data_IF_060138822169
#
_entry.id   IF_060138822169
#
_cell.length_a   1.000
_cell.length_b   1.000
_cell.length_c   1.000
_cell.angle_alpha   90.00
_cell.angle_beta   90.00
_cell.angle_gamma   90.00
#
_symmetry.space_group_name_H-M   'P 1'
#
loop_
_entity.id
_entity.type
_entity.pdbx_description
1 polymer ?
#
# COMPACT_ATOMS: atom_id res chain seq x y z
N UNK A 1 -14.24 -54.48 27.71
CA UNK A 1 -14.83 -53.83 26.81
C UNK A 1 -14.10 -52.93 25.76
N UNK A 2 -13.68 -53.47 25.05
CA UNK A 2 -13.21 -52.44 24.32
C UNK A 2 -13.57 -51.77 22.85
N UNK A 3 -14.23 -50.31 23.32
CA UNK A 3 -14.67 -49.77 22.14
C UNK A 3 -13.91 -49.43 21.07
N UNK A 4 -14.36 -49.96 19.86
CA UNK A 4 -14.04 -49.61 18.32
C UNK A 4 -15.07 -48.45 18.08
N UNK A 5 -14.00 -48.00 17.84
CA UNK A 5 -14.55 -46.21 16.98
C UNK A 5 -13.69 -46.54 15.72
N UNK A 6 -14.24 -46.07 14.65
CA UNK A 6 -13.80 -45.65 13.29
C UNK A 6 -13.85 -43.73 13.09
N UNK A 7 -12.70 -43.68 13.14
CA UNK A 7 -12.79 -42.12 12.67
C UNK A 7 -12.65 -42.16 10.95
N UNK A 8 -13.25 -40.83 10.28
CA UNK A 8 -12.79 -40.94 9.09
C UNK A 8 -13.17 -39.17 8.76
N UNK A 9 -12.38 -38.77 8.40
CA UNK A 9 -12.15 -37.65 7.44
C UNK A 9 -12.24 -37.63 5.80
N UNK A 10 -13.56 -37.01 5.35
CA UNK A 10 -13.73 -36.92 4.00
C UNK A 10 -13.63 -35.61 3.24
N UNK A 11 -12.71 -35.25 2.26
CA UNK A 11 -12.78 -34.11 1.57
C UNK A 11 -13.73 -34.17 0.40
N UNK A 12 -14.65 -33.33 0.43
CA UNK A 12 -16.21 -33.11 -0.91
C UNK A 12 -15.65 -32.18 -1.72
N UNK A 13 -15.84 -32.90 -3.05
CA UNK A 13 -16.03 -31.52 -3.94
C UNK A 13 -17.01 -30.89 -4.23
N UNK A 14 -17.39 -29.93 -3.89
CA UNK A 14 -18.19 -28.63 -3.40
C UNK A 14 -19.26 -28.47 -3.94
N UNK A 15 -19.99 -29.81 -4.76
CA UNK A 15 -21.09 -30.59 -5.18
C UNK A 15 -22.43 -30.36 -3.94
N UNK A 16 -23.71 -29.70 -3.65
CA UNK A 16 -24.41 -29.46 -2.65
C UNK A 16 -24.81 -30.61 -2.49
N UNK A 17 -24.84 -31.82 -3.58
CA UNK A 17 -25.44 -33.46 -3.33
C UNK A 17 -24.24 -34.20 -2.69
N UNK A 18 -22.94 -33.83 -2.37
CA UNK A 18 -22.17 -34.95 -1.37
C UNK A 18 -22.18 -34.82 -0.25
N UNK A 19 -22.98 -33.45 0.54
CA UNK A 19 -23.56 -33.63 2.08
C UNK A 19 -24.28 -35.03 2.26
N UNK A 20 -25.14 -34.97 1.12
CA UNK A 20 -26.36 -36.11 1.38
C UNK A 20 -25.46 -37.16 1.40
N UNK A 21 -24.65 -37.32 0.05
CA UNK A 21 -23.96 -38.70 -0.16
C UNK A 21 -22.80 -39.00 0.80
N UNK A 22 -22.37 -38.41 2.10
CA UNK A 22 -21.91 -38.45 3.01
C UNK A 22 -22.93 -39.10 3.91
N UNK A 23 -23.70 -38.53 4.22
CA UNK A 23 -24.74 -39.07 5.49
C UNK A 23 -24.93 -40.52 4.84
N UNK A 24 -25.63 -40.64 3.83
CA UNK A 24 -26.02 -41.98 3.08
C UNK A 24 -24.57 -43.11 3.31
N UNK A 25 -23.53 -42.49 3.25
CA UNK A 25 -22.11 -43.39 3.06
C UNK A 25 -22.25 -43.61 4.93
N UNK A 26 -22.32 -42.56 5.81
CA UNK A 26 -22.10 -42.91 7.17
C UNK A 26 -23.50 -44.20 7.80
N UNK A 27 -24.83 -44.04 7.31
CA UNK A 27 -26.05 -44.51 7.76
C UNK A 27 -25.59 -46.26 7.33
N UNK A 28 -25.05 -46.10 5.95
CA UNK A 28 -24.61 -47.42 5.38
C UNK A 28 -23.73 -48.34 6.51
N UNK A 29 -22.72 -47.55 6.62
CA UNK A 29 -21.97 -48.08 7.54
C UNK A 29 -21.75 -48.56 8.86
N UNK A 30 -22.98 -47.81 9.45
CA UNK A 30 -23.47 -48.16 10.71
C UNK A 30 -24.17 -49.09 10.94
N UNK A 31 -25.31 -49.72 9.38
CA UNK A 31 -25.94 -51.15 9.18
C UNK A 31 -24.93 -52.28 9.49
N UNK A 32 -23.67 -51.82 8.26
CA UNK A 32 -22.61 -52.95 8.35
C UNK A 32 -22.14 -53.34 9.26
N UNK A 33 -21.76 -52.22 10.22
CA UNK A 33 -20.27 -52.63 11.52
C UNK A 33 -21.43 -51.94 12.79
N UNK A 34 -22.34 -52.99 13.36
CA UNK A 34 -23.33 -52.75 14.00
C UNK A 34 -22.74 -52.29 15.68
N UNK A 35 -21.42 -52.89 15.93
CA UNK A 35 -20.55 -53.30 16.85
C UNK A 35 -19.45 -52.08 17.26
N UNK A 36 -19.59 -51.37 16.10
CA UNK A 36 -18.63 -50.06 15.88
C UNK A 36 -19.99 -48.70 16.04
N UNK A 37 -18.82 -48.06 16.29
CA UNK A 37 -19.69 -46.26 16.25
C UNK A 37 -18.44 -45.72 15.14
N UNK A 38 -19.40 -45.21 14.36
CA UNK A 38 -19.19 -44.54 12.98
C UNK A 38 -19.74 -43.04 13.61
N UNK A 39 -18.62 -42.24 13.58
CA UNK A 39 -18.86 -40.77 13.25
C UNK A 39 -18.27 -39.98 12.65
N UNK A 40 -18.89 -39.36 11.78
CA UNK A 40 -18.20 -38.15 10.75
C UNK A 40 -17.71 -36.86 11.34
N UNK A 41 -16.53 -36.25 11.61
CA UNK A 41 -15.87 -35.40 12.46
C UNK A 41 -16.16 -33.83 11.70
N UNK A 42 -15.83 -34.23 10.53
CA UNK A 42 -15.14 -32.84 10.18
C UNK A 42 -15.49 -33.11 8.18
N UNK A 43 -15.92 -32.23 7.52
CA UNK A 43 -16.53 -32.09 6.54
C UNK A 43 -15.70 -30.85 5.74
N UNK A 44 -14.81 -30.99 5.04
CA UNK A 44 -14.18 -29.85 4.24
C UNK A 44 -14.09 -29.64 3.14
N UNK A 45 -14.39 -28.32 2.70
CA UNK A 45 -15.27 -28.12 1.33
C UNK A 45 -16.00 -27.81 0.44
N UNK A 46 -17.26 -28.73 1.66
CA UNK A 46 -18.51 -28.93 1.12
C UNK A 46 -19.35 -27.32 1.22
N UNK A 47 -19.88 -26.87 0.34
CA UNK A 47 -21.11 -25.46 0.57
C UNK A 47 -22.13 -26.67 1.06
N UNK A 48 -21.86 -26.05 2.85
CA UNK A 48 -23.15 -26.41 3.52
C UNK A 48 -24.23 -25.52 3.18
N UNK A 49 -25.25 -26.43 2.74
CA UNK A 49 -26.72 -25.99 2.05
C UNK A 49 -26.93 -24.70 2.06
N UNK A 50 -26.33 -23.94 1.10
CA UNK A 50 -26.75 -22.29 1.12
C UNK A 50 -27.78 -22.50 1.16
N UNK A 51 -28.81 -22.14 2.62
CA UNK A 51 -30.29 -21.60 2.71
C UNK A 51 -30.94 -21.58 1.28
N UNK A 52 -31.49 -22.47 0.81
CA UNK A 52 -32.18 -22.56 -0.63
C UNK A 52 -32.54 -20.79 -1.01
N UNK A 53 -32.04 -20.82 -2.01
CA UNK A 53 -31.85 -19.02 -2.59
C UNK A 53 -33.21 -18.89 -2.27
N UNK A 54 -34.46 -18.99 -1.78
CA UNK A 54 -34.60 -18.35 -0.98
C UNK A 54 -35.29 -17.89 0.68
N UNK A 55 -34.49 -18.92 1.18
CA UNK A 55 -34.51 -18.53 2.78
C UNK A 55 -32.69 -17.64 3.22
N UNK A 56 -32.22 -17.48 2.50
CA UNK A 56 -31.21 -16.48 2.75
C UNK A 56 -31.42 -15.19 2.43
N UNK A 57 -32.22 -14.56 3.48
CA UNK A 57 -32.34 -13.44 3.60
C UNK A 57 -31.24 -12.50 4.40
N UNK A 58 -30.64 -11.82 3.27
CA UNK A 58 -29.32 -11.54 3.77
C UNK A 58 -29.51 -10.30 4.47
N UNK A 59 -29.19 -10.13 5.39
CA UNK A 59 -29.54 -9.09 6.82
C UNK A 59 -28.46 -7.82 6.04
N UNK A 60 -29.06 -6.97 5.56
CA UNK A 60 -28.84 -5.50 4.89
C UNK A 60 -28.33 -4.91 6.57
N UNK A 61 -26.64 -4.32 6.75
CA UNK A 61 -26.64 -3.73 7.61
C UNK A 61 -26.72 -2.12 7.23
N UNK A 62 -27.17 -1.41 7.65
CA UNK A 62 -27.09 -0.21 6.91
C UNK A 62 -25.68 0.64 7.66
N UNK A 63 -25.30 1.83 6.90
CA UNK A 63 -23.70 2.48 6.97
C UNK A 63 -24.56 2.50 8.67
N UNK A 64 -25.18 3.16 8.87
CA UNK A 64 -25.20 3.60 10.29
C UNK A 64 -25.29 2.36 11.86
N UNK A 65 -25.57 1.29 11.01
CA UNK A 65 -25.24 0.46 12.21
C UNK A 65 -23.82 0.19 12.31
N UNK A 66 -23.01 0.42 11.59
CA UNK A 66 -21.70 0.42 12.01
C UNK A 66 -20.91 1.05 13.19
N UNK A 67 -20.28 1.07 13.88
CA UNK A 67 -19.66 2.26 14.69
C UNK A 67 -18.16 2.57 13.93
N UNK A 68 -18.95 3.51 13.15
CA UNK A 68 -17.66 4.39 12.44
C UNK A 68 -16.26 5.08 13.14
N UNK A 69 -16.47 5.35 14.83
CA UNK A 69 -15.92 6.20 15.63
C UNK A 69 -14.25 5.62 15.38
N UNK A 70 -14.04 4.79 15.40
CA UNK A 70 -12.51 4.53 15.29
C UNK A 70 -11.89 4.41 13.90
N UNK A 71 -12.71 4.18 12.69
CA UNK A 71 -12.27 4.40 11.75
C UNK A 71 -12.13 5.37 11.03
N UNK A 72 -13.01 6.67 11.45
CA UNK A 72 -13.21 8.03 11.41
C UNK A 72 -11.84 8.51 12.09
N UNK A 73 -11.62 8.54 13.56
CA UNK A 73 -10.56 8.49 14.57
C UNK A 73 -8.99 8.06 13.70
N UNK A 74 -9.24 6.81 13.30
CA UNK A 74 -8.02 6.73 12.17
C UNK A 74 -7.23 7.37 11.48
N UNK A 75 -8.74 7.49 9.84
CA UNK A 75 -8.73 8.54 8.83
C UNK A 75 -8.47 9.63 9.17
N UNK A 76 -8.60 10.81 10.31
CA UNK A 76 -8.68 11.91 10.47
C UNK A 76 -7.24 11.99 11.47
N UNK A 77 -6.35 11.11 11.21
CA UNK A 77 -5.23 11.07 12.59
C UNK A 77 -4.45 10.67 11.18
N UNK A 78 -4.36 10.73 10.35
CA UNK A 78 -3.67 10.42 9.24
C UNK A 78 -2.55 11.30 8.20
N UNK A 79 -1.49 11.05 8.78
CA UNK A 79 -0.36 12.01 8.04
C UNK A 79 -0.02 11.56 7.00
N UNK A 80 0.25 12.43 5.74
CA UNK A 80 0.71 12.15 4.63
C UNK A 80 2.43 12.19 5.28
N UNK A 81 3.51 11.28 4.70
CA UNK A 81 4.72 11.18 5.02
C UNK A 81 5.52 11.89 3.71
N UNK A 82 4.59 12.30 2.26
CA UNK A 82 4.73 12.96 1.75
C UNK A 82 3.81 13.25 0.13
N UNK A 83 4.07 14.10 -0.43
CA UNK A 83 2.89 14.91 -1.20
C UNK A 83 3.55 14.43 -2.95
N UNK A 84 2.93 14.18 -4.02
CA UNK A 84 3.31 14.12 -5.13
C UNK A 84 2.16 14.83 -5.53
N UNK A 85 2.82 15.77 -6.56
CA UNK A 85 1.86 16.69 -7.35
C UNK A 85 2.18 16.27 -8.44
N UNK A 86 1.18 16.37 -9.68
CA UNK A 86 1.45 16.27 -11.03
C UNK A 86 0.81 17.02 -11.65
N UNK A 87 1.31 17.44 -12.95
CA UNK A 87 0.95 19.04 -13.35
C UNK A 87 1.13 18.98 -14.49
N UNK A 88 0.03 18.55 -15.23
CA UNK A 88 0.42 18.80 -16.94
C UNK A 88 -0.03 20.22 -17.30
N UNK A 89 1.05 20.73 -18.58
CA UNK A 89 1.20 21.87 -18.96
C UNK A 89 1.17 22.09 -19.98
N UNK A 90 0.63 23.33 -21.14
CA UNK A 90 0.94 23.43 -22.39
C UNK A 90 1.87 24.62 -22.46
N UNK A 91 3.10 24.56 -23.21
CA UNK A 91 4.31 25.47 -23.31
C UNK A 91 3.84 26.64 -23.86
N UNK A 92 2.42 26.74 -24.97
CA UNK A 92 1.81 27.91 -25.94
C UNK A 92 2.73 28.10 -27.01
N UNK A 93 3.80 27.25 -27.23
CA UNK A 93 4.57 27.58 -28.28
C UNK A 93 5.53 26.03 -28.75
N UNK A 94 5.34 25.49 -29.99
CA UNK A 94 5.79 24.11 -30.67
C UNK A 94 7.00 23.96 -30.98
N UNK A 95 7.62 25.27 -30.92
CA UNK A 95 9.21 25.64 -31.53
C UNK A 95 9.75 25.72 -30.30
N UNK A 96 9.59 24.83 -29.21
CA UNK A 96 10.25 24.82 -28.29
C UNK A 96 11.65 23.65 -27.87
N UNK A 97 12.47 24.24 -27.50
CA UNK A 97 13.83 23.23 -27.71
C UNK A 97 13.98 22.47 -26.42
N UNK A 98 15.15 21.37 -26.53
CA UNK A 98 15.32 20.65 -25.46
C UNK A 98 15.95 21.55 -24.81
N UNK A 99 17.00 22.40 -24.43
CA UNK A 99 17.49 23.40 -23.57
C UNK A 99 16.77 24.15 -23.04
N UNK A 100 15.61 25.09 -24.01
CA UNK A 100 14.65 25.89 -23.32
C UNK A 100 14.06 25.21 -22.28
N UNK A 101 13.63 23.91 -22.28
CA UNK A 101 12.53 23.35 -21.67
C UNK A 101 12.99 22.95 -20.69
N UNK A 102 14.37 22.41 -20.57
CA UNK A 102 15.25 21.57 -19.59
C UNK A 102 16.00 23.25 -18.94
N UNK A 103 15.99 24.24 -19.14
CA UNK A 103 16.14 25.26 -18.40
C UNK A 103 15.40 25.95 -17.78
N UNK A 104 14.28 25.82 -18.42
CA UNK A 104 13.26 26.35 -17.30
C UNK A 104 12.22 25.52 -16.43
N UNK A 105 12.62 24.36 -16.50
CA UNK A 105 12.32 23.24 -15.20
C UNK A 105 13.50 23.47 -14.10
N UNK A 106 14.60 23.58 -14.52
CA UNK A 106 16.00 23.69 -13.78
C UNK A 106 15.87 24.81 -13.12
N UNK A 107 15.83 26.07 -13.31
CA UNK A 107 15.17 27.50 -13.09
C UNK A 107 13.92 27.40 -11.53
N UNK A 108 12.97 26.70 -12.19
CA UNK A 108 11.92 26.90 -11.45
C UNK A 108 12.08 25.96 -10.46
N UNK A 109 12.85 25.00 -10.35
CA UNK A 109 13.02 23.76 -9.47
C UNK A 109 14.58 24.41 -8.14
N UNK A 110 15.33 25.14 -9.02
CA UNK A 110 16.20 25.50 -8.04
C UNK A 110 15.90 26.47 -7.13
N UNK A 111 14.88 27.53 -7.62
CA UNK A 111 13.81 28.32 -7.03
C UNK A 111 13.67 28.21 -5.65
N UNK A 112 13.04 26.55 -5.89
CA UNK A 112 11.60 26.60 -4.93
C UNK A 112 12.37 25.03 -4.18
N UNK A 113 13.45 24.89 -4.11
CA UNK A 113 13.54 23.19 -3.89
C UNK A 113 15.05 23.59 -3.83
N UNK A 114 15.55 23.67 -2.71
CA UNK A 114 16.96 23.57 -1.95
C UNK A 114 17.51 22.40 -2.38
N UNK A 115 18.75 22.51 -3.22
CA UNK A 115 19.92 21.65 -3.35
C UNK A 115 19.00 20.80 -4.28
N UNK A 116 18.18 21.36 -5.13
CA UNK A 116 18.00 20.57 -6.59
C UNK A 116 18.51 20.71 -7.85
N UNK A 117 18.79 19.25 -8.02
CA UNK A 117 20.37 18.64 -8.75
C UNK A 117 19.41 18.19 -10.00
N UNK A 118 19.89 18.03 -11.42
CA UNK A 118 19.99 17.25 -12.47
C UNK A 118 20.28 15.95 -12.41
N UNK A 119 20.04 14.75 -12.28
CA UNK A 119 20.45 13.40 -12.19
C UNK A 119 20.61 13.26 -13.44
N UNK A 120 19.51 12.99 -14.14
CA UNK A 120 19.45 12.40 -15.95
C UNK A 120 18.59 13.65 -16.63
N UNK A 121 19.09 13.51 -18.28
CA UNK A 121 18.37 14.01 -19.36
C UNK A 121 18.88 12.86 -20.34
N UNK A 122 16.91 12.84 -20.93
CA UNK A 122 17.13 12.04 -21.66
C UNK A 122 16.41 12.21 -23.07
N UNK A 123 16.99 12.76 -23.89
CA UNK A 123 16.61 13.12 -25.16
C UNK A 123 15.51 12.30 -26.14
N UNK A 124 14.73 11.86 -26.69
CA UNK A 124 14.20 11.16 -27.09
C UNK A 124 13.39 11.67 -28.55
N UNK A 125 13.82 11.30 -29.50
CA UNK A 125 13.56 12.41 -31.00
C UNK A 125 13.44 14.16 -30.42
N UNK A 126 12.17 14.11 -30.31
CA UNK A 126 11.60 15.61 -30.14
C UNK A 126 11.42 15.83 -28.94
N UNK A 127 10.84 14.67 -28.39
CA UNK A 127 10.60 14.70 -26.63
C UNK A 127 11.76 14.65 -25.65
N UNK A 128 11.86 15.39 -24.57
CA UNK A 128 12.57 15.26 -23.25
C UNK A 128 11.80 14.66 -22.22
N UNK A 129 12.85 13.52 -21.31
CA UNK A 129 12.65 13.32 -20.13
C UNK A 129 14.11 13.83 -19.33
N UNK A 130 13.82 14.24 -17.79
CA UNK A 130 14.53 15.20 -16.89
C UNK A 130 14.06 14.44 -15.80
N UNK A 131 14.92 13.88 -14.86
CA UNK A 131 15.55 13.53 -13.75
C UNK A 131 15.86 14.47 -12.88
N UNK A 132 15.40 15.18 -11.99
CA UNK A 132 16.05 15.60 -10.92
C UNK A 132 15.45 15.61 -9.56
N UNK A 133 16.57 15.69 -8.44
CA UNK A 133 16.68 15.80 -7.14
C UNK A 133 16.93 16.90 -6.62
N UNK A 134 16.07 16.90 -5.39
CA UNK A 134 16.59 18.15 -4.37
C UNK A 134 16.19 17.32 -3.20
N UNK A 135 16.65 18.51 -2.12
CA UNK A 135 17.00 17.91 -0.64
C UNK A 135 15.40 17.30 0.13
N UNK A 136 14.52 17.46 -0.23
CA UNK A 136 13.02 16.67 0.21
C UNK A 136 12.27 15.64 -0.61
N UNK A 137 13.30 15.55 -1.83
CA UNK A 137 12.53 14.53 -2.81
C UNK A 137 12.75 14.43 -4.24
N UNK A 138 12.31 14.53 -5.48
CA UNK A 138 12.54 14.28 -6.78
C UNK A 138 11.65 14.65 -7.48
N UNK A 139 12.08 15.28 -8.22
CA UNK A 139 11.12 16.03 -9.12
C UNK A 139 11.29 15.37 -10.95
N UNK A 140 10.21 14.97 -11.72
CA UNK A 140 10.62 14.77 -13.01
C UNK A 140 9.55 15.61 -13.73
N UNK A 141 9.99 15.86 -15.57
CA UNK A 141 9.88 15.72 -16.35
C UNK A 141 9.86 15.51 -17.29
N UNK A 142 8.52 15.14 -18.46
CA UNK A 142 8.45 14.68 -19.42
C UNK A 142 7.91 15.46 -20.16
N UNK A 143 8.16 16.13 -21.39
CA UNK A 143 7.81 16.84 -22.66
C UNK A 143 7.71 15.84 -24.32
N UNK A 144 6.77 16.47 -24.64
CA UNK A 144 6.58 15.26 -25.85
C UNK A 144 7.45 16.00 -27.04
N UNK A 145 8.00 16.87 -27.30
CA UNK A 145 8.41 17.52 -28.15
C UNK A 145 7.63 18.31 -29.29
N UNK A 146 6.28 19.15 -28.16
CA UNK A 146 5.59 20.07 -28.99
C UNK A 146 5.20 20.55 -27.67
N UNK A 147 4.09 20.64 -27.05
CA UNK A 147 2.93 21.70 -26.44
C UNK A 147 3.02 20.98 -25.53
N UNK A 148 3.25 20.05 -25.16
CA UNK A 148 2.75 19.45 -23.88
C UNK A 148 3.97 19.06 -22.79
N UNK A 149 4.00 19.34 -21.56
CA UNK A 149 4.64 19.12 -21.02
C UNK A 149 3.83 18.04 -19.37
N UNK A 150 4.31 16.86 -18.70
CA UNK A 150 4.45 16.63 -17.37
C UNK A 150 4.82 16.91 -16.24
N UNK A 151 4.79 17.62 -15.61
CA UNK A 151 6.01 17.35 -14.27
C UNK A 151 5.61 16.97 -13.22
N UNK A 152 6.10 16.06 -12.45
CA UNK A 152 5.91 15.22 -11.43
C UNK A 152 6.73 15.69 -10.47
N UNK A 153 6.72 15.98 -9.50
CA UNK A 153 7.07 16.23 -8.13
C UNK A 153 6.80 15.73 -6.83
N UNK A 154 7.67 15.07 -5.95
CA UNK A 154 7.49 14.29 -4.68
C UNK A 154 8.41 14.91 -3.86
N UNK A 155 7.73 15.36 -3.02
CA UNK A 155 8.40 15.57 -1.21
C UNK A 155 8.04 15.31 0.17
N UNK A 156 8.38 14.81 0.40
CA UNK A 156 8.23 14.35 2.02
C UNK A 156 7.65 15.60 2.72
N UNK A 157 8.05 16.71 2.78
CA UNK A 157 7.66 17.57 3.19
C UNK A 157 6.69 18.56 2.10
N UNK A 158 5.93 18.28 1.80
CA UNK A 158 5.45 19.31 0.40
C UNK A 158 4.10 19.91 1.40
N UNK A 159 4.25 21.10 1.39
CA UNK A 159 3.08 21.96 1.42
C UNK A 159 2.21 22.19 0.31
N UNK A 160 1.13 22.40 0.07
CA UNK A 160 0.46 22.58 -0.64
C UNK A 160 0.98 24.65 -1.73
N UNK A 161 1.62 25.19 -0.86
CA UNK A 161 1.63 26.31 -1.16
C UNK A 161 3.06 26.20 -1.86
N UNK A 162 4.04 25.45 -1.23
CA UNK A 162 5.51 25.04 -2.18
C UNK A 162 4.58 24.55 -3.86
N UNK A 163 3.96 23.78 -3.78
CA UNK A 163 3.88 23.47 -5.32
C UNK A 163 2.69 24.40 -6.07
N UNK A 164 2.41 25.25 -5.83
CA UNK A 164 1.77 26.59 -5.66
C UNK A 164 2.69 27.47 -6.54
N UNK A 165 3.78 27.85 -5.78
CA UNK A 165 5.12 28.41 -6.03
C UNK A 165 5.49 28.26 -7.18
N UNK A 166 6.17 26.50 -7.09
CA UNK A 166 6.84 25.82 -8.10
C UNK A 166 6.00 26.36 -9.61
N UNK A 167 4.91 26.27 -9.58
CA UNK A 167 3.79 26.54 -10.54
C UNK A 167 4.35 27.38 -10.77
N UNK A 168 3.55 28.56 -9.98
CA UNK A 168 3.77 30.08 -10.39
C UNK A 168 5.20 30.55 -11.32
N UNK A 169 6.24 30.04 -10.85
CA UNK A 169 7.53 29.82 -11.71
C UNK A 169 7.61 29.59 -12.79
N UNK A 170 6.78 28.16 -12.98
CA UNK A 170 6.70 27.69 -14.17
C UNK A 170 5.84 28.94 -15.60
N UNK A 171 5.10 28.96 -14.62
CA UNK A 171 3.46 30.07 -15.55
C UNK A 171 4.53 31.58 -15.92
N UNK A 172 5.63 31.71 -15.57
CA UNK A 172 6.28 33.00 -15.64
C UNK A 172 6.86 32.89 -17.34
N UNK A 173 7.30 31.51 -17.64
CA UNK A 173 7.72 30.95 -18.71
C UNK A 173 6.56 30.67 -19.72
N UNK A 174 5.28 31.59 -19.60
CA UNK A 174 4.09 30.94 -20.46
C UNK A 174 3.53 29.45 -20.35
N UNK A 175 4.17 29.11 -19.65
CA UNK A 175 3.56 27.51 -19.48
C UNK A 175 2.22 27.52 -18.66
N UNK A 176 1.28 27.01 -19.17
CA UNK A 176 -0.38 27.40 -18.70
C UNK A 176 -0.64 26.16 -18.41
N UNK A 177 -1.38 25.54 -16.91
CA UNK A 177 -1.75 24.58 -16.69
C UNK A 177 -2.91 24.40 -16.96
N UNK A 178 -3.28 23.27 -17.50
CA UNK A 178 -4.21 22.77 -17.53
C UNK A 178 -5.18 21.40 -17.29
N UNK A 179 -4.17 20.49 -16.61
CA UNK A 179 -4.55 19.66 -15.00
C UNK A 179 -3.32 19.81 -13.99
N UNK A 180 -3.96 19.54 -12.40
CA UNK A 180 -3.38 19.70 -11.56
C UNK A 180 -3.47 18.57 -10.95
N UNK A 181 -3.09 17.79 -10.45
CA UNK A 181 -3.33 16.24 -9.30
C UNK A 181 -2.47 16.45 -8.17
N UNK A 182 -2.70 16.52 -6.98
CA UNK A 182 -2.11 16.44 -5.55
C UNK A 182 -2.53 14.99 -4.77
N UNK A 183 -1.96 13.91 -4.69
CA UNK A 183 -1.91 12.88 -4.00
C UNK A 183 -1.01 12.44 -2.97
N UNK A 184 -1.75 12.70 -1.64
CA UNK A 184 -0.77 12.43 -0.40
C UNK A 184 -0.45 10.62 -0.76
N UNK A 185 1.22 10.62 0.36
CA UNK A 185 1.78 9.68 0.01
C UNK A 185 1.98 9.16 1.27
N UNK A 186 2.04 7.63 1.60
CA UNK A 186 2.28 7.96 2.87
C UNK A 186 1.42 7.70 3.55
N UNK A 187 0.60 6.41 3.98
CA UNK A 187 -0.73 7.21 5.35
C UNK A 187 -0.20 6.52 6.51
N UNK A 188 0.14 6.74 7.84
CA UNK A 188 1.05 6.68 8.40
C UNK A 188 0.50 5.37 9.81
N UNK A 189 -0.50 4.14 9.02
CA UNK A 189 -0.63 3.20 9.57
C UNK A 189 -0.70 1.90 8.33
N UNK A 190 -0.46 2.32 7.04
CA UNK A 190 0.11 1.42 6.30
C UNK A 190 1.16 1.29 6.15
N UNK A 191 2.20 0.83 6.79
CA UNK A 191 3.06 0.77 7.36
C UNK A 191 4.04 -0.37 6.59
N UNK A 192 4.77 0.01 5.49
CA UNK A 192 5.74 -0.83 5.33
C UNK A 192 6.97 -0.81 6.27
N UNK A 193 7.04 -1.88 6.72
CA UNK A 193 7.92 -1.70 7.93
C UNK A 193 9.17 -2.24 7.26
N UNK A 194 10.40 -1.75 8.05
CA UNK A 194 11.86 -2.28 7.30
C UNK A 194 12.01 -3.83 7.21
N UNK A 195 11.36 -4.32 7.98
CA UNK A 195 11.23 -5.80 8.40
C UNK A 195 10.04 -6.00 6.80
N UNK A 196 9.39 -5.27 6.02
CA UNK A 196 9.12 -5.92 5.10
C UNK A 196 9.68 -5.66 3.18
N UNK A 197 11.04 -5.18 3.80
CA UNK A 197 11.76 -4.83 2.88
C UNK A 197 13.07 -5.87 2.91
N UNK A 198 13.41 -5.98 4.16
CA UNK A 198 14.41 -7.10 4.26
C UNK A 198 13.93 -8.56 4.88
N UNK A 199 12.69 -8.99 5.06
CA UNK A 199 12.32 -10.02 5.25
C UNK A 199 11.85 -10.94 4.21
N UNK A 200 12.34 -12.10 3.29
CA UNK A 200 11.53 -12.58 2.17
C UNK A 200 12.41 -11.92 0.78
N UNK A 201 13.65 -11.37 0.96
CA UNK A 201 14.21 -12.04 -0.25
C UNK A 201 14.12 -14.03 -0.05
N UNK A 202 13.46 -14.13 -0.58
CA UNK A 202 13.41 -15.92 -0.23
C UNK A 202 14.29 -16.11 -1.43
N UNK A 203 15.50 -16.73 -0.72
CA UNK A 203 16.76 -17.51 -1.29
C UNK A 203 15.70 -18.54 -1.32
N UNK A 204 15.72 -18.91 -2.61
CA UNK A 204 15.10 -20.03 -3.34
C UNK A 204 15.56 -21.32 -2.54
N UNK A 205 14.82 -21.92 -1.73
CA UNK A 205 15.66 -22.79 -0.56
C UNK A 205 16.26 -24.23 -1.50
N UNK A 206 15.94 -24.10 -2.88
CA UNK A 206 16.45 -25.23 -3.82
C UNK A 206 17.38 -24.51 -4.49
N UNK A 207 18.21 -23.62 -3.94
CA UNK A 207 19.83 -23.73 -4.17
C UNK A 207 20.62 -24.30 -3.12
N UNK A 208 20.74 -25.39 -3.05
CA UNK A 208 21.49 -26.06 -2.50
C UNK A 208 22.52 -26.63 -3.06
N UNK A 209 23.61 -25.40 -2.95
CA UNK A 209 24.53 -26.21 -3.43
C UNK A 209 25.43 -26.65 -2.50
N UNK A 210 25.92 -27.94 -2.46
CA UNK A 210 26.25 -28.38 -1.31
C UNK A 210 28.08 -27.80 -0.98
N UNK A 211 28.15 -27.54 0.53
CA UNK A 211 29.50 -26.77 0.56
C UNK A 211 29.14 -26.86 2.23
N UNK A 212 29.72 -28.44 2.38
CA UNK A 212 30.42 -29.08 4.00
C UNK A 212 31.31 -27.64 4.84
N UNK A 213 31.22 -27.50 5.86
CA UNK A 213 32.20 -27.08 6.83
C UNK A 213 31.90 -26.17 7.89
N UNK A 214 31.82 -27.24 9.04
CA UNK A 214 31.84 -27.13 10.96
C UNK A 214 32.55 -25.40 10.87
N UNK A 215 31.85 -24.49 11.54
CA UNK A 215 32.54 -23.99 13.11
C UNK A 215 31.59 -23.50 13.92
N UNK A 216 31.96 -24.02 15.33
CA UNK A 216 30.99 -23.48 16.52
C UNK A 216 31.99 -22.08 17.43
N UNK A 217 30.98 -21.03 17.83
CA UNK A 217 31.98 -20.82 19.02
C UNK A 217 30.84 -19.38 18.73
N UNK A 218 29.68 -19.03 20.12
CA UNK A 218 29.82 -19.01 21.52
C UNK A 218 30.40 -17.58 21.77
N UNK A 219 29.59 -17.20 22.83
CA UNK A 219 30.08 -15.81 23.77
C UNK A 219 29.07 -14.17 22.97
N UNK A 220 28.26 -13.74 23.68
CA UNK A 220 27.94 -13.96 25.10
C UNK A 220 27.91 -12.15 25.64
N UNK A 221 27.20 -11.57 26.05
CA UNK A 221 26.82 -10.43 26.70
C UNK A 221 26.73 -8.99 26.19
N UNK A 222 25.79 -8.13 26.11
CA UNK A 222 25.80 -7.05 26.67
C UNK A 222 24.54 -6.47 27.31
N UNK A 223 23.60 -6.39 28.07
CA UNK A 223 23.70 -4.94 29.13
C UNK A 223 22.51 -3.80 29.02
N UNK A 224 21.78 -3.96 30.11
CA UNK A 224 20.95 -3.31 30.30
C UNK A 224 21.44 -1.70 30.61
N UNK A 225 20.92 -1.00 29.86
CA UNK A 225 20.31 0.71 30.69
C UNK A 225 19.00 1.00 30.67
N UNK A 226 18.27 1.25 31.57
CA UNK A 226 18.23 2.18 32.10
C UNK A 226 17.62 3.42 32.02
N UNK A 227 16.16 3.81 32.22
CA UNK A 227 15.24 4.88 32.46
C UNK A 227 15.44 6.46 31.92
N UNK A 228 15.03 7.12 31.24
CA UNK A 228 14.95 8.51 30.63
C UNK A 228 13.82 8.86 30.74
N UNK A 229 13.32 9.73 32.00
CA UNK A 229 11.73 9.95 32.16
C UNK A 229 11.57 11.58 31.20
N UNK A 230 10.46 11.25 30.23
CA UNK A 230 10.12 12.42 29.90
C UNK A 230 9.26 13.67 30.45
N UNK A 231 9.91 15.05 30.67
CA UNK A 231 8.84 16.41 30.71
C UNK A 231 8.35 16.51 30.29
N UNK A 232 6.70 17.02 31.13
CA UNK A 232 5.50 17.47 30.91
C UNK A 232 5.67 18.93 30.56
N UNK A 233 4.98 19.27 29.37
CA UNK A 233 4.63 20.20 28.47
C UNK A 233 3.74 20.55 27.25
N UNK A 234 2.66 20.76 26.64
CA UNK A 234 2.05 22.04 27.52
C UNK A 234 0.50 21.91 26.68
N UNK A 235 -0.47 22.44 27.37
CA UNK A 235 -1.40 22.89 27.05
C UNK A 235 -1.98 23.47 25.59
N UNK A 236 -2.74 23.69 24.99
CA UNK A 236 -3.14 24.32 23.95
C UNK A 236 -4.27 24.88 24.10
N UNK A 237 -3.94 26.34 23.82
CA UNK A 237 -5.03 27.47 24.21
C UNK A 237 -6.29 27.37 23.21
N UNK A 238 -7.47 27.54 23.77
CA UNK A 238 -8.51 27.67 23.31
C UNK A 238 -8.45 29.22 22.23
N UNK A 239 -9.10 29.09 21.24
CA UNK A 239 -9.76 29.84 20.15
C UNK A 239 -9.87 29.35 18.56
N UNK A 240 -10.93 28.93 18.50
CA UNK A 240 -11.84 28.79 17.58
C UNK A 240 -13.33 29.29 17.20
N UNK A 241 -13.03 31.02 17.48
CA UNK A 241 -14.36 31.81 17.27
C UNK A 241 -15.14 31.14 15.59
N UNK A 242 -16.25 30.91 15.36
CA UNK A 242 -17.06 30.62 14.74
C UNK A 242 -17.20 31.59 14.09
N UNK A 243 -16.83 32.11 12.89
CA UNK A 243 -17.99 32.60 11.94
C UNK A 243 -19.09 32.19 10.86
N UNK A 244 -20.19 32.09 10.95
CA UNK A 244 -20.99 31.62 9.70
C UNK A 244 -21.17 32.07 8.40
#
# INVERSE_FOLDING_TARGET
>A
DTNRAMKMEMIVSGNARALNEVYEAESNLRELLPSMSVNVRNIQGGMARAKERGEYQPHNFPPSAYDATDSNTQFMTQQPLGRQTILQLNLGSADQTHAAVQKTFVDALEKKYTGATVKQTMPMGSALFVVAKHASGTAMLLWDGKTHATVNVWSTLERKKLADSFLKELTKAKWVRELRDDMPRGINRVVNFESDWTANRIEDPDAVDNADGDDAGDTGKEKSAEKGKPEAADEPDDAIKQEL
#
